data_IF_397691811890
#
_entry.id   IF_397691811890
#
_cell.length_a   1.000
_cell.length_b   1.000
_cell.length_c   1.000
_cell.angle_alpha   90.00
_cell.angle_beta   90.00
_cell.angle_gamma   90.00
#
_symmetry.space_group_name_H-M   'P 1'
#
loop_
_entity.id
_entity.type
_entity.pdbx_description
1 polymer ?
#
# COMPACT_ATOMS: atom_id res chain seq x y z
N UNK A 1 7.79 26.89 20.76
CA UNK A 1 8.83 25.54 21.01
C UNK A 1 7.36 24.60 21.05
N UNK A 2 6.66 24.48 20.13
CA UNK A 2 5.82 22.98 20.31
C UNK A 2 6.16 22.18 18.89
N UNK A 3 6.95 22.04 18.31
CA UNK A 3 6.95 21.65 16.97
C UNK A 3 7.90 20.11 16.98
N UNK A 4 8.40 19.95 18.01
CA UNK A 4 9.29 18.83 18.00
C UNK A 4 8.61 17.53 18.21
N UNK A 5 7.45 17.58 18.56
CA UNK A 5 6.82 16.40 19.11
C UNK A 5 6.47 15.02 18.72
N UNK A 6 5.55 15.49 17.36
CA UNK A 6 5.13 14.70 16.75
C UNK A 6 5.96 14.12 15.41
N UNK A 7 6.62 14.42 15.17
CA UNK A 7 8.16 13.72 14.11
C UNK A 7 8.81 12.52 14.90
N UNK A 8 8.48 12.19 16.61
CA UNK A 8 9.72 10.63 17.08
C UNK A 8 8.32 9.90 16.72
N UNK A 9 7.32 9.66 16.97
CA UNK A 9 6.26 8.54 16.82
C UNK A 9 5.83 8.28 15.32
N UNK A 10 6.84 9.15 14.75
CA UNK A 10 6.26 8.60 12.80
C UNK A 10 6.97 7.14 12.20
N UNK A 11 8.34 6.84 12.80
CA UNK A 11 8.48 5.94 12.47
C UNK A 11 8.70 4.60 13.13
N UNK A 12 7.93 4.17 14.43
CA UNK A 12 7.61 3.09 15.43
C UNK A 12 6.51 2.96 14.49
N UNK A 13 5.10 3.68 13.33
CA UNK A 13 3.76 3.34 13.27
C UNK A 13 4.19 2.93 11.47
N UNK A 14 5.59 3.26 10.81
CA UNK A 14 6.20 2.13 9.81
C UNK A 14 6.58 0.84 9.99
N UNK A 15 7.35 0.99 11.29
CA UNK A 15 8.16 -0.26 11.61
C UNK A 15 7.11 -1.53 11.96
N UNK A 16 5.82 -1.20 12.82
CA UNK A 16 4.64 -1.82 12.95
C UNK A 16 4.16 -2.68 11.46
N UNK A 17 4.24 -2.07 10.45
CA UNK A 17 3.57 -1.99 9.32
C UNK A 17 4.35 -3.58 8.70
N UNK A 18 5.78 -2.87 8.42
CA UNK A 18 6.54 -4.55 8.23
C UNK A 18 7.00 -5.89 8.84
N UNK A 19 6.65 -5.18 10.38
CA UNK A 19 6.99 -6.72 11.06
C UNK A 19 5.31 -7.52 10.84
N UNK A 20 4.56 -7.18 10.07
CA UNK A 20 3.50 -8.12 10.20
C UNK A 20 3.55 -9.01 9.05
N UNK A 21 4.39 -8.71 7.85
CA UNK A 21 4.50 -9.64 6.73
C UNK A 21 5.77 -10.78 7.02
N UNK A 22 6.48 -10.56 8.04
CA UNK A 22 7.57 -11.59 8.17
C UNK A 22 7.28 -12.90 9.38
N UNK A 23 6.00 -12.82 9.95
CA UNK A 23 5.59 -13.48 10.75
C UNK A 23 4.70 -15.17 10.13
N UNK A 24 4.15 -14.86 8.85
CA UNK A 24 3.75 -16.39 8.23
C UNK A 24 4.52 -17.16 7.67
N UNK A 25 5.81 -17.75 7.94
CA UNK A 25 6.45 -18.61 7.03
C UNK A 25 6.20 -20.04 8.29
N UNK A 26 4.74 -20.34 7.65
CA UNK A 26 4.30 -21.70 7.55
C UNK A 26 4.87 -22.67 6.67
N UNK A 27 6.02 -23.15 6.95
CA UNK A 27 6.57 -23.82 5.52
C UNK A 27 5.86 -24.94 5.54
N UNK A 28 5.08 -24.91 4.76
CA UNK A 28 4.63 -25.80 3.74
C UNK A 28 5.10 -26.21 2.68
N UNK A 29 6.32 -27.42 2.91
CA UNK A 29 7.22 -28.19 1.61
C UNK A 29 5.90 -28.89 0.85
N UNK A 30 5.92 -27.62 -0.70
CA UNK A 30 5.36 -28.08 -1.87
C UNK A 30 6.49 -27.56 -2.66
N UNK A 31 7.79 -27.95 -2.75
CA UNK A 31 8.88 -27.54 -4.29
C UNK A 31 8.46 -27.89 -5.19
N UNK A 32 7.49 -27.04 -5.65
CA UNK A 32 7.88 -26.62 -7.14
C UNK A 32 6.86 -25.21 -7.77
N UNK A 33 8.02 -24.62 -8.37
CA UNK A 33 7.18 -23.05 -8.32
C UNK A 33 6.32 -23.12 -9.62
N UNK A 34 5.17 -23.59 -9.26
CA UNK A 34 3.64 -23.48 -10.38
C UNK A 34 3.28 -22.17 -9.96
N UNK A 35 3.75 -20.61 -10.46
CA UNK A 35 3.08 -19.56 -10.41
C UNK A 35 1.63 -19.46 -9.59
N UNK A 36 1.33 -19.12 -8.21
CA UNK A 36 0.01 -19.30 -8.17
C UNK A 36 -1.07 -18.04 -8.77
N UNK A 37 -0.77 -17.87 -9.93
CA UNK A 37 -1.61 -16.55 -11.01
C UNK A 37 -1.72 -15.23 -10.34
N UNK A 38 -0.94 -15.51 -8.65
CA UNK A 38 -1.17 -13.80 -7.83
C UNK A 38 -0.30 -12.88 -8.58
N UNK A 39 -0.29 -11.59 -9.18
CA UNK A 39 0.66 -10.89 -9.60
C UNK A 39 0.25 -9.13 -8.66
N UNK A 40 1.34 -8.47 -8.89
CA UNK A 40 0.62 -6.90 -8.39
C UNK A 40 1.61 -6.02 -10.02
N UNK A 41 1.26 -5.15 -10.78
CA UNK A 41 1.71 -4.84 -11.40
C UNK A 41 1.68 -3.22 -11.54
N UNK A 42 1.96 -2.41 -11.93
CA UNK A 42 2.13 -1.18 -12.12
C UNK A 42 3.28 -0.50 -12.67
N UNK A 43 3.05 1.04 -13.19
CA UNK A 43 3.75 1.94 -13.76
C UNK A 43 4.13 3.13 -12.80
N UNK A 44 5.80 3.10 -13.01
CA UNK A 44 6.68 4.30 -12.01
C UNK A 44 7.27 5.52 -13.16
N UNK A 45 6.21 6.24 -13.27
CA UNK A 45 6.90 7.22 -14.08
C UNK A 45 7.16 6.46 -15.51
N UNK A 46 6.12 6.05 -16.05
CA UNK A 46 5.26 5.08 -17.28
C UNK A 46 6.57 3.91 -17.27
N UNK A 47 7.03 3.39 -16.77
CA UNK A 47 7.82 2.45 -17.04
C UNK A 47 7.18 1.71 -15.99
N UNK A 48 6.89 -0.10 -16.50
CA UNK A 48 6.05 -0.87 -15.86
C UNK A 48 6.90 -2.01 -15.02
N UNK A 49 6.39 -2.25 -13.80
CA UNK A 49 7.02 -2.77 -12.96
C UNK A 49 5.85 -4.33 -12.82
N UNK A 50 6.13 -5.31 -12.93
CA UNK A 50 5.61 -6.22 -12.05
C UNK A 50 6.34 -7.35 -11.18
N UNK A 51 5.49 -7.81 -10.12
CA UNK A 51 5.35 -8.96 -9.19
C UNK A 51 4.63 -10.00 -9.16
N UNK A 52 5.15 -11.18 -9.48
CA UNK A 52 4.44 -12.24 -9.33
C UNK A 52 4.65 -13.74 -8.39
N UNK A 53 3.68 -14.51 -8.13
CA UNK A 53 3.86 -15.21 -6.78
C UNK A 53 3.62 -14.78 -5.86
N UNK A 54 4.62 -13.42 -5.32
CA UNK A 54 4.69 -13.18 -4.07
C UNK A 54 3.33 -11.84 -3.64
N UNK A 55 2.31 -12.08 -3.89
CA UNK A 55 1.49 -11.20 -3.87
C UNK A 55 0.30 -11.28 -2.56
N UNK A 56 -0.33 -10.78 -1.55
CA UNK A 56 -0.87 -11.30 -0.64
C UNK A 56 -1.32 -10.05 0.38
N UNK A 57 -2.32 -10.70 1.43
CA UNK A 57 -2.93 -9.39 1.88
C UNK A 57 -4.14 -9.99 3.14
N UNK A 58 -4.56 -8.57 3.70
CA UNK A 58 -5.81 -8.80 4.69
C UNK A 58 -6.76 -8.17 3.87
N UNK A 59 -7.96 -8.67 3.93
CA UNK A 59 -8.92 -7.94 3.75
C UNK A 59 -9.93 -6.94 4.38
N UNK A 60 -10.41 -5.93 5.16
CA UNK A 60 -11.25 -5.97 5.94
C UNK A 60 -11.36 -6.27 7.58
N UNK A 61 -9.75 -6.48 7.71
CA UNK A 61 -9.40 -6.75 9.19
C UNK A 61 -9.93 -5.72 10.13
N UNK A 62 -10.98 -6.35 10.86
CA UNK A 62 -11.97 -5.10 12.28
C UNK A 62 -10.42 -5.51 13.41
N UNK A 63 -10.08 -3.85 13.76
CA UNK A 63 -9.85 -3.70 15.05
C UNK A 63 -10.40 -3.05 16.00
N UNK A 64 -10.37 -2.74 17.23
CA UNK A 64 -11.07 -2.08 17.92
C UNK A 64 -11.54 -0.38 17.36
N UNK A 65 -10.52 0.05 16.65
CA UNK A 65 -10.99 1.46 16.07
C UNK A 65 -11.41 1.79 14.82
N UNK A 66 -11.14 -0.03 13.65
CA UNK A 66 -10.86 0.63 12.37
C UNK A 66 -11.24 -0.70 11.41
N UNK A 67 -11.03 -0.85 9.95
CA UNK A 67 -11.12 -1.91 9.42
C UNK A 67 -10.09 -1.40 8.51
N UNK A 68 -9.07 -2.43 8.06
CA UNK A 68 -8.18 -2.69 7.53
C UNK A 68 -7.79 -3.38 6.54
N UNK A 69 -7.44 -2.96 5.63
CA UNK A 69 -7.17 -3.90 4.32
C UNK A 69 -5.65 -3.77 3.97
N UNK A 70 -4.91 -4.51 3.95
CA UNK A 70 -3.29 -4.38 3.91
C UNK A 70 -2.69 -5.32 2.63
N UNK A 71 -2.00 -5.01 1.43
CA UNK A 71 -1.77 -5.58 0.23
C UNK A 71 -0.32 -5.49 0.37
N UNK A 72 0.88 -6.63 0.02
CA UNK A 72 2.27 -6.36 -0.13
C UNK A 72 2.60 -7.38 -1.68
N UNK A 73 3.41 -6.56 -2.63
CA UNK A 73 3.83 -7.31 -3.16
C UNK A 73 5.30 -7.35 -3.69
N UNK A 74 5.60 -8.45 -3.93
CA UNK A 74 7.62 -8.78 -3.32
C UNK A 74 7.93 -9.32 -4.53
N UNK A 75 9.18 -8.78 -5.08
CA UNK A 75 9.68 -9.21 -6.13
C UNK A 75 10.41 -10.58 -5.84
N UNK A 76 10.85 -10.46 -4.67
CA UNK A 76 11.60 -11.70 -4.20
C UNK A 76 10.78 -11.74 -2.58
N UNK A 77 10.46 -13.15 -2.47
CA UNK A 77 10.44 -13.27 -0.73
C UNK A 77 11.27 -13.10 0.07
N UNK A 78 12.56 -13.64 -0.25
CA UNK A 78 13.91 -13.47 0.61
C UNK A 78 14.23 -12.04 0.76
N UNK A 79 14.20 -11.18 -0.14
CA UNK A 79 14.44 -9.53 0.18
C UNK A 79 13.16 -8.74 0.21
N UNK A 80 12.51 -9.19 1.47
CA UNK A 80 11.72 -8.42 1.59
C UNK A 80 11.80 -6.32 1.43
N UNK A 81 13.23 -6.29 2.01
CA UNK A 81 13.72 -5.12 2.33
C UNK A 81 13.97 -4.15 1.14
N UNK A 82 13.26 -4.87 -0.32
CA UNK A 82 13.99 -4.53 -1.77
C UNK A 82 12.43 -4.79 -2.82
N UNK A 83 12.47 -4.10 -3.22
CA UNK A 83 11.58 -4.17 -4.46
C UNK A 83 10.30 -4.64 -3.90
N UNK A 84 9.18 -4.10 -3.33
CA UNK A 84 8.26 -4.42 -2.80
C UNK A 84 7.80 -3.14 -3.15
N UNK A 85 6.15 -3.46 -3.09
CA UNK A 85 4.76 -2.27 -3.51
C UNK A 85 4.07 -2.28 -2.03
N UNK A 86 3.80 -2.18 -0.69
CA UNK A 86 2.65 -2.28 0.02
C UNK A 86 1.34 -1.24 -0.15
N UNK A 87 0.35 -1.54 -0.01
CA UNK A 87 -1.10 -1.02 -0.29
C UNK A 87 -1.75 -1.13 0.92
N UNK A 88 -2.39 0.32 2.35
CA UNK A 88 -3.05 0.42 3.09
C UNK A 88 -3.98 1.35 3.09
N UNK A 89 -4.90 0.47 3.63
CA UNK A 89 -6.63 1.10 3.60
C UNK A 89 -6.83 1.03 4.57
N UNK A 90 -7.25 2.08 5.41
CA UNK A 90 -8.58 1.86 6.89
C UNK A 90 -9.33 3.09 6.50
N UNK A 91 -10.75 2.00 6.73
CA UNK A 91 -11.74 2.68 7.08
C UNK A 91 -12.35 2.73 8.24
N UNK A 92 -13.77 3.63 8.14
CA UNK A 92 -14.48 3.31 9.65
C UNK A 92 -15.52 1.69 9.84
N UNK A 93 -16.27 1.96 8.69
CA UNK A 93 -17.44 1.38 8.67
C UNK A 93 -17.31 0.25 7.53
N UNK A 94 -16.18 -0.74 7.53
CA UNK A 94 -15.98 -1.75 6.53
C UNK A 94 -15.39 -1.24 4.91
N UNK A 95 -14.04 -2.08 4.00
CA UNK A 95 -13.99 -1.57 3.18
C UNK A 95 -15.08 -2.47 2.03
N UNK A 96 -15.76 -1.36 1.20
CA UNK A 96 -16.58 -2.22 0.00
C UNK A 96 -15.89 -2.48 -0.94
N UNK A 97 -15.77 -3.02 -1.53
CA UNK A 97 -16.20 -3.63 -3.46
C UNK A 97 -16.75 -2.86 -3.88
N UNK A 98 -16.03 -2.25 -5.03
CA UNK A 98 -16.52 -1.12 -5.93
C UNK A 98 -15.92 -0.04 -5.64
N UNK A 99 -15.99 0.43 -4.51
CA UNK A 99 -15.83 1.45 -4.12
C UNK A 99 -14.18 2.01 -4.48
N UNK A 100 -13.82 3.10 -4.92
CA UNK A 100 -12.84 3.96 -5.18
C UNK A 100 -12.33 4.78 -3.49
N UNK A 101 -11.12 4.68 -2.95
CA UNK A 101 -11.51 5.50 -1.44
C UNK A 101 -9.67 6.03 -2.17
N UNK A 102 -9.92 7.20 -1.45
CA UNK A 102 -8.88 8.25 -1.59
C UNK A 102 -8.20 8.88 -0.62
N UNK A 103 -7.09 9.38 -0.29
CA UNK A 103 -6.52 10.04 0.50
C UNK A 103 -6.57 11.31 0.31
N UNK A 104 -7.43 12.31 -0.48
CA UNK A 104 -7.78 13.45 -0.53
C UNK A 104 -9.81 13.62 -0.85
N UNK A 105 -9.93 14.56 -0.68
CA UNK A 105 -11.06 15.23 -0.61
C UNK A 105 -11.77 16.03 -2.26
N UNK A 106 -10.55 16.56 -2.12
CA UNK A 106 -11.29 18.00 -3.36
C UNK A 106 -11.01 17.01 -5.40
N UNK A 107 -11.64 17.15 -5.20
CA UNK A 107 -11.99 16.31 -7.24
C UNK A 107 -12.88 14.82 -6.94
N UNK A 108 -13.31 14.89 -5.67
CA UNK A 108 -12.90 13.35 -5.77
C UNK A 108 -14.62 12.27 -5.51
N UNK A 109 -15.28 13.34 -6.56
CA UNK A 109 -16.74 12.79 -7.56
C UNK A 109 -16.60 11.43 -7.66
N UNK A 110 -17.67 10.33 -6.57
CA UNK A 110 -17.55 9.18 -6.97
C UNK A 110 -16.69 8.62 -6.04
N UNK A 111 -15.69 8.90 -5.54
CA UNK A 111 -14.85 8.62 -4.60
C UNK A 111 -15.25 8.86 -3.14
N UNK A 112 -14.80 7.71 -2.43
CA UNK A 112 -14.54 8.15 -0.89
C UNK A 112 -13.55 8.34 -0.08
N UNK A 113 -13.76 8.94 0.53
CA UNK A 113 -12.43 9.40 1.66
C UNK A 113 -12.00 8.42 2.71
N UNK A 114 -11.32 7.71 2.79
CA UNK A 114 -11.19 6.57 3.97
C UNK A 114 -10.29 7.04 4.97
N UNK A 115 -10.00 7.15 5.91
CA UNK A 115 -8.82 7.22 7.31
C UNK A 115 -7.60 7.29 6.99
N UNK A 116 -7.50 6.42 6.25
CA UNK A 116 -5.85 6.29 5.60
C UNK A 116 -6.28 5.51 4.46
N UNK A 117 -5.46 6.03 3.31
CA UNK A 117 -5.02 5.61 2.26
C UNK A 117 -3.52 6.23 1.50
N UNK A 118 -2.53 4.72 2.36
CA UNK A 118 -1.28 5.04 1.57
C UNK A 118 -0.54 4.08 0.88
N UNK A 119 0.38 4.05 0.38
CA UNK A 119 1.02 3.01 -0.91
C UNK A 119 2.65 3.65 -0.20
N UNK A 120 3.13 2.62 -0.66
CA UNK A 120 4.26 2.20 -0.23
C UNK A 120 5.42 1.57 -1.10
N UNK A 121 6.55 1.96 -1.38
CA UNK A 121 7.17 1.53 -2.26
C UNK A 121 8.90 1.29 -2.21
N UNK A 122 9.19 0.38 -1.93
CA UNK A 122 10.72 0.26 -1.45
C UNK A 122 11.51 -0.37 -3.01
N UNK A 123 12.94 0.59 -3.40
CA UNK A 123 13.42 0.08 -5.02
C UNK A 123 14.30 -0.80 -4.46
N UNK A 124 15.17 -0.93 -5.75
CA UNK A 124 15.46 -2.12 -5.76
C UNK A 124 17.18 -1.88 -4.65
N UNK A 125 17.74 -0.55 -4.65
CA UNK A 125 18.73 0.13 -3.57
C UNK A 125 18.10 0.09 -2.00
N UNK A 126 16.37 -0.22 -1.77
CA UNK A 126 16.43 -0.15 -0.75
C UNK A 126 15.56 1.67 -0.28
N UNK A 127 15.56 2.20 -1.23
CA UNK A 127 15.24 3.53 -0.86
C UNK A 127 13.36 3.32 -0.53
N UNK A 128 13.11 4.29 0.18
CA UNK A 128 11.48 3.81 0.76
C UNK A 128 11.06 5.20 -0.33
N UNK A 129 9.53 4.85 -0.75
CA UNK A 129 9.22 5.88 -1.22
C UNK A 129 7.25 5.82 -0.46
N UNK A 130 7.00 6.75 -0.14
CA UNK A 130 5.54 6.94 0.68
C UNK A 130 4.66 8.40 -0.33
N UNK A 131 3.32 7.59 -0.37
CA UNK A 131 2.24 8.68 -0.19
C UNK A 131 1.56 9.01 0.76
N UNK A 132 1.39 10.81 0.31
CA UNK A 132 1.22 11.18 1.64
C UNK A 132 -0.79 11.56 1.45
N UNK A 133 -0.95 11.49 3.05
CA UNK A 133 -2.91 12.12 3.13
C UNK A 133 -2.47 13.61 3.39
N UNK A 134 -4.35 14.17 2.59
CA UNK A 134 -4.14 15.79 2.51
C UNK A 134 -4.11 16.54 3.64
N UNK A 135 -4.49 15.97 4.92
CA UNK A 135 -4.73 15.90 6.29
C UNK A 135 -2.88 16.51 6.71
N UNK A 136 -1.83 15.83 6.08
CA UNK A 136 -0.39 15.97 6.42
C UNK A 136 -0.13 17.54 5.66
N UNK A 137 -0.91 17.68 4.36
CA UNK A 137 -0.55 18.86 3.42
C UNK A 137 0.27 20.06 4.01
N UNK A 138 -0.39 20.87 5.03
CA UNK A 138 0.12 22.00 5.98
C UNK A 138 1.68 21.60 6.24
N UNK A 139 1.83 20.18 6.35
CA UNK A 139 3.15 20.08 7.24
C UNK A 139 4.17 19.46 6.01
N UNK A 140 3.81 19.47 5.23
CA UNK A 140 4.63 18.91 3.91
C UNK A 140 5.53 20.27 3.22
N UNK A 141 6.26 19.95 2.24
CA UNK A 141 6.97 21.20 1.26
C UNK A 141 5.77 21.24 0.25
N UNK A 142 6.00 22.79 0.35
CA UNK A 142 5.10 23.21 -1.03
C UNK A 142 5.02 22.52 -2.17
N UNK A 143 3.59 22.41 -3.08
CA UNK A 143 3.54 21.50 -4.17
C UNK A 143 3.58 19.77 -3.77
N UNK A 144 4.01 19.44 -2.83
CA UNK A 144 3.60 17.79 -2.21
C UNK A 144 2.28 17.49 -2.62
N UNK A 145 1.84 16.54 -3.54
CA UNK A 145 0.72 15.86 -4.09
C UNK A 145 0.76 14.96 -2.97
N UNK A 146 -0.99 15.06 -2.79
CA UNK A 146 -1.32 14.02 -1.37
C UNK A 146 -2.39 13.36 -2.40
N UNK A 147 -2.22 12.79 -3.72
CA UNK A 147 -2.98 11.91 -4.39
C UNK A 147 -2.81 10.45 -4.44
N UNK A 148 -3.40 9.78 -3.22
CA UNK A 148 -2.80 8.01 -3.64
C UNK A 148 -5.16 7.48 -3.52
N UNK A 149 -5.03 6.48 -3.98
CA UNK A 149 -6.38 5.38 -4.58
C UNK A 149 -6.02 4.20 -4.52
N UNK A 150 -6.90 3.67 -4.00
CA UNK A 150 -7.50 2.01 -3.81
C UNK A 150 -8.56 1.68 -4.15
N UNK A 151 -8.44 0.58 -4.57
CA UNK A 151 -10.30 0.22 -5.50
C UNK A 151 -9.89 -1.26 -5.31
N UNK A 152 -10.76 -1.98 -4.32
CA UNK A 152 -10.72 -2.97 -4.45
C UNK A 152 -11.87 -3.46 -5.07
N UNK A 153 -11.75 -4.57 -6.46
CA UNK A 153 -12.74 -4.71 -7.03
C UNK A 153 -13.68 -5.74 -6.89
N UNK A 154 -13.05 -7.08 -6.14
CA UNK A 154 -13.30 -8.82 -5.86
C UNK A 154 -12.77 -8.72 -4.14
N UNK A 155 -12.97 -8.91 -3.68
CA UNK A 155 -12.71 -10.16 -2.74
C UNK A 155 -13.39 -11.47 -2.22
N UNK A 156 -12.77 -11.98 -1.32
CA UNK A 156 -13.41 -13.84 -1.69
C UNK A 156 -12.41 -14.15 -0.40
N UNK A 157 -12.58 -15.25 0.27
CA UNK A 157 -12.31 -16.06 1.01
C UNK A 157 -10.36 -16.43 0.61
N UNK A 158 -10.21 -16.73 -0.63
CA UNK A 158 -8.81 -17.08 -0.72
C UNK A 158 -8.37 -15.49 -1.64
N UNK A 159 -8.76 -14.88 -2.11
CA UNK A 159 -8.39 -13.54 -3.24
C UNK A 159 -8.73 -12.69 -2.85
N UNK A 160 -7.84 -11.42 -3.36
CA UNK A 160 -8.54 -9.86 -2.99
C UNK A 160 -8.05 -9.59 -4.73
N UNK A 161 -8.61 -8.93 -5.58
CA UNK A 161 -8.52 -7.92 -6.68
C UNK A 161 -8.60 -6.20 -6.45
N UNK A 162 -7.88 -5.61 -7.16
CA UNK A 162 -8.23 -4.20 -7.26
C UNK A 162 -7.35 -3.32 -7.96
N UNK A 163 -7.33 -2.01 -8.12
CA UNK A 163 -6.63 -1.06 -8.90
C UNK A 163 -5.94 -0.09 -8.50
N UNK A 164 -4.96 0.59 -7.90
CA UNK A 164 -4.35 1.38 -7.15
C UNK A 164 -3.38 2.56 -7.78
N UNK A 165 -3.13 3.57 -7.63
CA UNK A 165 -2.18 4.80 -8.30
C UNK A 165 -2.35 5.82 -7.37
N UNK A 166 -1.22 7.03 -7.64
CA UNK A 166 -0.63 7.92 -6.21
C UNK A 166 0.42 8.46 -6.90
N UNK A 167 0.91 9.48 -6.03
CA UNK A 167 2.09 10.20 -5.81
C UNK A 167 2.84 9.55 -4.47
N UNK A 168 4.20 9.13 -5.00
CA UNK A 168 5.21 9.43 -3.66
C UNK A 168 6.34 9.95 -3.69
N UNK A 169 6.79 9.87 -2.61
CA UNK A 169 7.68 11.00 -2.28
C UNK A 169 8.84 10.18 -1.75
N UNK A 170 9.76 10.05 -1.79
CA UNK A 170 11.42 9.94 -0.59
C UNK A 170 11.02 10.93 0.50
N UNK A 171 11.69 10.04 1.40
CA UNK A 171 11.98 10.78 2.77
C UNK A 171 12.51 12.06 2.77
N UNK A 172 13.42 12.85 1.68
CA UNK A 172 13.51 14.50 1.89
C UNK A 172 12.88 14.95 0.74
N UNK A 173 12.12 14.82 0.12
CA UNK A 173 10.77 15.04 -1.27
C UNK A 173 11.75 15.34 -2.22
N UNK A 174 12.60 14.90 -2.70
CA UNK A 174 13.80 15.22 -3.91
C UNK A 174 13.27 14.36 -4.82
N UNK A 175 12.67 13.55 -4.34
CA UNK A 175 12.46 12.63 -6.14
C UNK A 175 11.02 12.55 -5.91
N UNK A 176 9.95 12.40 -6.89
CA UNK A 176 8.59 12.17 -7.14
C UNK A 176 8.43 10.73 -8.29
N UNK A 177 7.54 10.07 -7.79
CA UNK A 177 7.20 9.07 -8.11
C UNK A 177 5.86 8.78 -8.76
N UNK A 178 5.62 9.16 -9.63
CA UNK A 178 3.89 8.58 -10.49
C UNK A 178 4.17 7.27 -10.62
N UNK A 179 2.66 6.61 -9.62
CA UNK A 179 2.25 5.22 -9.75
C UNK A 179 1.03 5.45 -10.73
N UNK A 180 1.04 4.97 -11.53
CA UNK A 180 -0.61 4.82 -12.19
C UNK A 180 0.00 3.59 -13.21
N UNK A 181 -1.76 2.66 -13.48
CA UNK A 181 -2.18 1.67 -13.67
C UNK A 181 -1.60 0.54 -12.73
N UNK A 182 -2.07 0.99 -11.52
CA UNK A 182 -1.73 0.11 -10.60
C UNK A 182 -2.74 -1.33 -10.60
N UNK A 183 -2.36 -2.47 -10.39
CA UNK A 183 -3.33 -3.73 -10.50
C UNK A 183 -3.00 -4.62 -9.45
N UNK A 184 -3.89 -5.36 -8.85
CA UNK A 184 -3.40 -6.57 -8.03
C UNK A 184 -4.42 -7.68 -8.20
N UNK A 185 -3.75 -9.64 -8.11
CA UNK A 185 -4.87 -10.19 -7.54
C UNK A 185 -3.93 -10.68 -6.75
N UNK A 186 -3.89 -10.33 -5.50
CA UNK A 186 -3.69 -11.00 -3.98
C UNK A 186 -4.00 -12.57 -3.66
N UNK A 187 -3.19 -12.82 -2.89
CA UNK A 187 -3.92 -14.30 -2.10
C UNK A 187 -4.08 -13.40 -0.90
N UNK A 188 -5.51 -13.84 -0.23
CA UNK A 188 -6.02 -13.34 0.79
C UNK A 188 -5.43 -13.91 2.51
N UNK A 189 -5.07 -13.58 2.80
CA UNK A 189 -5.26 -14.18 4.64
C UNK A 189 -5.99 -14.14 5.31
N UNK A 190 -6.75 -14.43 6.08
CA UNK A 190 -7.51 -14.17 7.23
C UNK A 190 -7.09 -13.31 8.41
#
# INVERSE_FOLDING_TARGET
MKQCFLFRLFPYFLLTGILMVAYSCKKDNDGTGSGTGYYMRFKINGTQVAYKGQVEGTFDKVTSLQHNTSLAGLKDALVAAKNNMTLLLATENGTQTGLTYTSYTTGTSGMQKAKLVNLVYIDESGKNYLSWMEEFAPALPAGTETKATIKITEATNDYIKGIFSGVLYNENYSTKLNITDGEFYARRFN
#
